data_IF_393263217656
#
_entry.id   IF_393263217656
#
_cell.length_a   1.000
_cell.length_b   1.000
_cell.length_c   1.000
_cell.angle_alpha   90.00
_cell.angle_beta   90.00
_cell.angle_gamma   90.00
#
_symmetry.space_group_name_H-M   'P 1'
#
loop_
_entity.id
_entity.type
_entity.pdbx_description
1 polymer ?
#
# COMPACT_ATOMS: atom_id res chain seq x y z
N UNK A 1 -14.54 13.50 -13.59
CA UNK A 1 -13.42 14.01 -14.44
C UNK A 1 -12.48 13.30 -15.11
N UNK A 2 -12.65 12.82 -16.16
CA UNK A 2 -11.97 12.20 -17.38
C UNK A 2 -10.81 13.11 -17.95
N UNK A 3 -9.36 12.91 -18.04
CA UNK A 3 -8.45 14.33 -19.12
C UNK A 3 -8.90 13.29 -20.29
N UNK A 4 -9.70 13.42 -21.10
CA UNK A 4 -9.61 13.52 -22.69
C UNK A 4 -8.42 13.42 -23.46
N UNK A 5 -7.26 14.23 -23.09
CA UNK A 5 -5.94 14.51 -23.53
C UNK A 5 -5.06 14.11 -22.43
N UNK A 6 -4.18 13.12 -23.77
CA UNK A 6 -2.86 12.45 -22.53
C UNK A 6 -1.90 13.25 -22.00
N UNK A 7 -0.92 12.73 -21.43
CA UNK A 7 -0.01 13.12 -20.64
C UNK A 7 0.96 14.64 -21.51
N UNK A 8 1.31 15.33 -20.60
CA UNK A 8 2.42 16.12 -21.56
C UNK A 8 3.33 15.64 -21.50
N UNK A 9 4.56 15.76 -22.22
CA UNK A 9 5.91 15.76 -22.31
C UNK A 9 6.62 15.82 -21.31
N UNK A 10 6.24 16.87 -20.37
CA UNK A 10 6.76 16.96 -19.22
C UNK A 10 6.33 15.85 -18.53
N UNK A 11 5.06 15.51 -17.80
CA UNK A 11 4.65 15.08 -16.99
C UNK A 11 5.50 13.32 -17.76
N UNK A 12 5.45 13.25 -18.90
CA UNK A 12 6.08 11.69 -19.40
C UNK A 12 7.46 11.38 -19.22
N UNK A 13 8.18 12.46 -19.07
CA UNK A 13 9.52 12.79 -18.49
C UNK A 13 9.69 13.20 -17.31
N UNK A 14 9.04 13.31 -16.47
CA UNK A 14 9.07 13.45 -15.02
C UNK A 14 8.30 11.39 -14.57
N UNK A 15 7.66 11.23 -15.12
CA UNK A 15 7.32 9.77 -14.91
C UNK A 15 8.11 8.97 -15.55
N UNK A 16 8.93 9.11 -16.03
CA UNK A 16 10.55 8.64 -16.66
C UNK A 16 11.26 8.37 -15.50
N UNK A 17 11.92 9.15 -15.01
CA UNK A 17 12.41 10.06 -13.80
C UNK A 17 12.74 9.03 -13.00
N UNK A 18 10.96 9.33 -12.34
CA UNK A 18 10.70 8.26 -11.02
C UNK A 18 10.52 7.06 -11.09
N UNK A 19 9.99 6.58 -12.02
CA UNK A 19 10.17 4.93 -12.36
C UNK A 19 11.59 4.49 -12.76
N UNK A 20 12.43 5.43 -12.98
CA UNK A 20 13.47 5.09 -12.84
C UNK A 20 14.50 5.21 -12.02
N UNK A 21 14.56 6.04 -11.00
CA UNK A 21 14.80 6.24 -9.29
C UNK A 21 13.93 4.74 -8.70
N UNK A 22 12.81 4.86 -8.72
CA UNK A 22 11.99 3.73 -7.97
C UNK A 22 12.31 2.21 -8.51
N UNK A 23 12.88 1.91 -9.99
CA UNK A 23 13.20 0.75 -10.02
C UNK A 23 14.89 0.50 -9.55
N UNK A 24 15.93 1.81 -9.58
CA UNK A 24 17.36 1.21 -9.17
C UNK A 24 17.41 1.28 -7.92
N UNK A 25 16.22 2.20 -6.96
CA UNK A 25 15.87 1.81 -5.57
C UNK A 25 15.53 0.33 -4.86
N UNK A 26 14.45 -0.15 -5.44
CA UNK A 26 13.73 -1.44 -5.55
C UNK A 26 14.02 -2.73 -6.04
N UNK A 27 15.20 -2.53 -7.00
CA UNK A 27 15.44 -3.94 -7.18
C UNK A 27 16.57 -4.95 -6.58
N UNK A 28 16.53 -4.70 -5.44
CA UNK A 28 17.77 -5.04 -4.51
C UNK A 28 16.33 -5.63 -3.06
N UNK A 29 15.14 -5.12 -3.20
CA UNK A 29 14.43 -5.47 -1.83
C UNK A 29 13.12 -6.89 -2.76
N UNK A 30 12.44 -7.40 -2.30
CA UNK A 30 11.24 -8.16 -2.55
C UNK A 30 9.98 -6.90 -2.64
N UNK A 31 9.04 -7.19 -3.33
CA UNK A 31 7.91 -6.58 -3.54
C UNK A 31 7.02 -6.20 -2.30
N UNK A 32 7.29 -6.92 -1.44
CA UNK A 32 6.85 -7.31 0.12
C UNK A 32 7.13 -6.84 1.28
N UNK A 33 8.70 -6.07 0.85
CA UNK A 33 9.56 -4.93 1.75
C UNK A 33 9.52 -3.69 1.43
N UNK A 34 8.65 -3.51 0.51
CA UNK A 34 7.94 -1.98 -0.03
C UNK A 34 6.64 -1.82 -0.08
N UNK A 35 5.72 -2.76 0.06
CA UNK A 35 4.57 -2.77 -0.29
C UNK A 35 3.37 -3.19 1.03
N UNK A 36 2.66 -2.99 1.82
CA UNK A 36 1.93 -3.60 2.92
C UNK A 36 0.74 -3.65 1.92
N UNK A 37 -0.12 -5.11 2.60
CA UNK A 37 -1.44 -5.56 2.55
C UNK A 37 -2.21 -4.43 1.90
N UNK A 38 -2.23 -3.23 3.21
CA UNK A 38 -3.16 -2.16 2.52
C UNK A 38 -2.56 -0.96 1.63
N UNK A 39 -1.74 -0.99 1.14
CA UNK A 39 -1.10 -0.45 -0.12
C UNK A 39 -1.75 -1.08 -1.05
N UNK A 40 -1.60 -2.43 -0.83
CA UNK A 40 -2.34 -3.46 -1.96
C UNK A 40 -3.45 -2.85 -2.39
N UNK A 41 -4.39 -2.96 -1.53
CA UNK A 41 -5.91 -2.63 -1.42
C UNK A 41 -5.98 -1.07 -2.31
N UNK A 42 -5.23 0.06 -1.48
CA UNK A 42 -5.30 1.29 -1.53
C UNK A 42 -5.50 1.34 -3.26
N UNK A 43 -4.52 0.66 -3.95
CA UNK A 43 -3.95 0.75 -5.35
C UNK A 43 -4.69 -0.07 -6.28
N UNK A 44 -6.01 -0.82 -5.58
CA UNK A 44 -7.16 -1.39 -6.35
C UNK A 44 -8.17 -0.72 -5.98
N UNK A 45 -8.26 0.08 -5.43
CA UNK A 45 -9.37 0.77 -4.83
C UNK A 45 -10.53 -0.25 -3.88
N UNK A 46 -10.26 -0.77 -3.35
CA UNK A 46 -10.53 -0.98 -2.39
C UNK A 46 -10.60 -0.77 -0.90
N UNK A 47 -11.88 -0.06 -0.20
CA UNK A 47 -11.84 0.23 0.52
C UNK A 47 -12.72 -1.31 1.56
N UNK A 48 -12.02 -1.41 3.76
CA UNK A 48 -12.62 -2.13 3.61
C UNK A 48 -12.58 -1.54 5.03
N UNK A 49 -14.18 -0.75 5.29
CA UNK A 49 -14.97 -0.47 6.31
C UNK A 49 -13.80 -1.03 7.68
N UNK A 50 -13.19 -0.28 8.13
CA UNK A 50 -12.33 -0.54 9.53
C UNK A 50 -13.33 -0.29 10.81
N UNK A 51 -13.62 -1.67 11.69
CA UNK A 51 -14.40 -1.26 12.69
C UNK A 51 -13.49 -0.49 14.05
N UNK A 52 -14.15 0.60 13.84
CA UNK A 52 -13.29 1.43 14.65
C UNK A 52 -11.75 2.36 14.05
N UNK A 53 -11.52 3.81 14.47
CA UNK A 53 -11.03 4.20 13.94
C UNK A 53 -10.22 4.67 15.45
N UNK A 54 -8.69 4.04 15.08
CA UNK A 54 -7.91 4.91 16.17
C UNK A 54 -6.17 4.78 15.51
N UNK A 55 -5.22 5.57 15.83
CA UNK A 55 -3.79 5.12 14.80
C UNK A 55 -3.28 5.74 14.04
N UNK A 56 -3.66 6.87 13.35
CA UNK A 56 -2.18 7.45 12.64
C UNK A 56 -1.10 7.47 12.77
N UNK A 57 -0.69 6.14 13.15
CA UNK A 57 0.84 6.07 13.41
C UNK A 57 1.19 4.56 12.89
N UNK A 58 1.96 5.54 11.86
CA UNK A 58 3.18 4.44 10.99
C UNK A 58 4.04 3.40 11.53
N UNK A 59 3.48 2.35 12.35
CA UNK A 59 4.20 1.31 13.23
C UNK A 59 4.89 0.60 12.89
N UNK A 60 6.41 0.86 12.83
CA UNK A 60 7.66 0.51 11.79
C UNK A 60 7.74 -1.04 13.10
N UNK A 61 7.00 -1.35 13.28
CA UNK A 61 6.52 -2.78 13.93
C UNK A 61 5.80 -3.72 13.15
N UNK A 62 6.03 -4.20 12.51
CA UNK A 62 5.10 -5.36 11.54
C UNK A 62 5.43 -6.72 12.31
N UNK A 63 5.01 -6.56 13.16
CA UNK A 63 5.59 -7.98 14.26
C UNK A 63 4.45 -7.89 15.31
N UNK A 64 2.91 -8.36 15.26
CA UNK A 64 1.99 -8.76 15.95
C UNK A 64 0.52 -8.89 15.28
N UNK A 65 -0.04 -9.83 14.72
CA UNK A 65 -1.49 -9.68 15.01
C UNK A 65 -1.69 -10.83 16.19
N UNK A 66 -2.00 -10.30 17.04
CA UNK A 66 -2.35 -11.25 17.89
C UNK A 66 -4.08 -11.83 17.85
N UNK A 67 -4.65 -12.42 16.87
CA UNK A 67 -5.40 -12.79 16.83
C UNK A 67 -5.60 -14.01 18.33
N UNK A 68 -6.08 -13.23 19.70
CA UNK A 68 -6.87 -13.11 20.62
C UNK A 68 -8.53 -13.69 20.15
N UNK A 69 -8.27 -15.03 20.11
CA UNK A 69 -9.84 -15.85 19.95
C UNK A 69 -9.37 -16.58 21.25
N UNK A 70 -10.39 -16.41 22.27
CA UNK A 70 -10.30 -17.28 23.56
C UNK A 70 -11.52 -16.80 23.82
N UNK A 71 -12.89 -18.00 24.03
CA UNK A 71 -14.11 -18.24 24.19
C UNK A 71 -14.59 -17.84 22.79
N UNK A 72 -15.06 -19.01 21.80
CA UNK A 72 -16.13 -19.93 22.32
C UNK A 72 -15.77 -21.17 21.84
N UNK A 73 -15.64 -22.10 23.45
CA UNK A 73 -15.92 -23.78 22.91
C UNK A 73 -17.67 -23.68 22.60
N UNK A 74 -17.74 -25.06 22.05
CA UNK A 74 -18.94 -25.94 22.24
C UNK A 74 -19.95 -26.29 21.11
N UNK A 75 -20.08 -26.88 20.76
CA UNK A 75 -19.75 -28.60 21.04
C UNK A 75 -19.11 -29.51 20.09
#
# INVERSE_FOLDING_TARGET
>A
MICLLGPSYREMHLAEQVTNNLKELAQQVTPGDIVSTYGVRKAMGISIPSPVAENNFVDLTEGMCPVENQSDQYP
#
